data_IF_375632920478
#
_entry.id   IF_375632920478
#
_cell.length_a   1.000
_cell.length_b   1.000
_cell.length_c   1.000
_cell.angle_alpha   90.00
_cell.angle_beta   90.00
_cell.angle_gamma   90.00
#
_symmetry.space_group_name_H-M   'P 1'
#
loop_
_entity.id
_entity.type
_entity.pdbx_description
1 polymer ?
#
# COMPACT_ATOMS: atom_id res chain seq x y z
N UNK A 1 8.05 -8.77 -12.07
CA UNK A 1 7.29 -8.63 -10.39
C UNK A 1 7.49 -7.22 -9.94
N UNK A 2 6.72 -6.31 -9.71
CA UNK A 2 6.58 -5.41 -9.41
C UNK A 2 6.46 -5.36 -7.61
N UNK A 3 7.38 -4.90 -6.89
CA UNK A 3 7.10 -4.80 -5.80
C UNK A 3 6.74 -3.01 -5.59
N UNK A 4 5.76 -2.42 -5.35
CA UNK A 4 5.54 -1.17 -5.01
C UNK A 4 5.67 -0.92 -3.23
N UNK A 5 6.85 -0.70 -2.44
CA UNK A 5 7.15 0.12 -1.53
C UNK A 5 6.15 1.21 -1.24
N UNK A 6 5.62 1.43 0.00
CA UNK A 6 5.02 2.79 0.68
C UNK A 6 5.32 2.89 1.84
N UNK A 7 5.56 3.97 2.07
CA UNK A 7 6.48 4.56 3.45
C UNK A 7 5.23 5.24 4.12
N UNK A 8 4.58 4.39 5.49
CA UNK A 8 3.68 5.25 6.25
C UNK A 8 4.14 5.61 7.33
N UNK A 9 3.84 6.72 7.10
CA UNK A 9 4.39 7.94 8.75
C UNK A 9 3.30 8.34 9.55
N UNK A 10 3.05 8.59 10.50
CA UNK A 10 2.40 9.80 11.39
C UNK A 10 2.98 10.82 11.38
N UNK A 11 2.41 11.72 11.91
CA UNK A 11 3.15 13.36 12.34
C UNK A 11 1.91 13.80 12.75
N UNK A 12 2.40 14.19 14.10
CA UNK A 12 1.63 14.74 15.22
C UNK A 12 -0.23 14.37 15.46
N UNK A 13 -0.51 13.07 14.51
CA UNK A 13 -1.97 12.59 14.14
C UNK A 13 -2.46 12.46 13.75
N UNK A 14 -1.78 12.45 12.29
CA UNK A 14 -2.43 12.56 10.73
C UNK A 14 -1.25 11.48 10.12
N UNK A 15 -1.78 10.12 9.84
CA UNK A 15 -0.85 9.12 8.91
C UNK A 15 -0.73 9.56 7.58
N UNK A 16 0.37 10.00 7.19
CA UNK A 16 0.88 9.86 6.04
C UNK A 16 1.41 9.21 5.33
N UNK A 17 1.06 8.54 4.10
CA UNK A 17 1.99 7.70 3.06
C UNK A 17 2.09 8.46 1.39
N UNK A 18 3.75 7.55 1.38
CA UNK A 18 4.28 8.11 0.05
C UNK A 18 4.68 7.10 -0.69
N UNK A 19 4.44 6.64 -1.76
CA UNK A 19 4.97 5.59 -2.85
C UNK A 19 6.78 6.27 -2.89
N UNK A 20 7.38 4.87 -2.62
CA UNK A 20 9.03 5.27 -2.48
C UNK A 20 9.32 5.66 -4.44
N UNK A 21 8.71 4.77 -5.24
CA UNK A 21 8.52 4.51 -6.65
C UNK A 21 7.32 5.11 -7.43
N UNK A 22 7.01 6.23 -7.31
CA UNK A 22 5.67 6.77 -7.40
C UNK A 22 4.85 8.28 -6.72
N UNK A 23 4.39 8.62 -7.44
CA UNK A 23 3.57 9.94 -6.86
C UNK A 23 2.17 9.87 -6.30
N UNK A 24 1.62 8.56 -5.48
CA UNK A 24 0.78 8.50 -5.17
C UNK A 24 1.25 8.59 -4.00
N UNK A 25 0.06 9.64 -3.15
CA UNK A 25 0.29 10.24 -1.54
C UNK A 25 -1.23 10.01 -1.11
N UNK A 26 -1.40 9.63 0.48
CA UNK A 26 -2.34 9.29 1.04
C UNK A 26 -2.34 9.97 2.32
N UNK A 27 -3.14 10.96 2.36
CA UNK A 27 -3.41 11.42 4.15
C UNK A 27 -4.38 11.17 4.54
N UNK A 28 -4.51 10.14 6.01
CA UNK A 28 -5.86 9.97 6.83
C UNK A 28 -5.24 10.11 8.13
N UNK A 29 -6.43 10.31 8.82
CA UNK A 29 -6.29 10.41 10.29
C UNK A 29 -6.12 9.13 11.44
N UNK A 30 -6.26 8.07 10.20
CA UNK A 30 -6.24 6.91 10.77
C UNK A 30 -5.63 5.58 10.22
N UNK A 31 -4.69 4.94 10.38
CA UNK A 31 -3.99 4.04 9.35
C UNK A 31 -4.78 2.78 9.08
N UNK A 32 -6.50 2.80 9.29
CA UNK A 32 -7.05 1.95 8.78
C UNK A 32 -7.57 2.57 7.31
N UNK A 33 -8.07 3.33 7.43
CA UNK A 33 -8.39 4.44 6.25
C UNK A 33 -7.27 4.97 5.24
N UNK A 34 -5.97 4.87 5.77
CA UNK A 34 -4.68 4.57 4.76
C UNK A 34 -4.45 3.59 3.71
N UNK A 35 -4.71 2.68 4.59
CA UNK A 35 -4.83 1.06 4.16
C UNK A 35 -5.62 0.79 3.10
N UNK A 36 -6.98 1.62 3.29
CA UNK A 36 -7.69 1.48 2.38
C UNK A 36 -7.91 2.56 1.10
N UNK A 37 -7.36 3.08 1.14
CA UNK A 37 -6.99 4.18 0.29
C UNK A 37 -5.64 4.09 -0.69
N UNK A 38 -4.86 3.09 0.20
CA UNK A 38 -3.79 2.53 -0.35
C UNK A 38 -4.26 1.34 -1.79
N UNK A 39 -5.09 0.66 -1.19
CA UNK A 39 -5.76 -0.69 -1.54
C UNK A 39 -6.46 -0.56 -3.01
N UNK A 40 -7.52 0.55 -2.84
CA UNK A 40 -7.77 1.04 -3.82
C UNK A 40 -7.01 1.84 -4.85
N UNK A 41 -5.87 2.83 -5.12
CA UNK A 41 -4.93 3.17 -5.98
C UNK A 41 -4.26 2.14 -6.27
N UNK A 42 -3.90 0.85 -5.79
CA UNK A 42 -3.66 0.14 -6.39
C UNK A 42 -4.52 -0.80 -7.20
N UNK A 43 -5.74 -0.99 -6.83
CA UNK A 43 -6.42 -1.72 -7.42
C UNK A 43 -6.76 -0.97 -8.89
N UNK A 44 -6.96 0.19 -8.83
CA UNK A 44 -7.33 1.27 -10.00
C UNK A 44 -5.96 0.98 -10.62
N UNK A 45 -4.60 1.07 -10.29
CA UNK A 45 -3.57 1.23 -10.99
C UNK A 45 -2.97 -0.46 -11.31
N UNK A 46 -3.52 -1.40 -11.29
CA UNK A 46 -3.74 -2.68 -11.37
C UNK A 46 -4.93 -3.58 -11.80
N UNK A 47 -5.46 -3.55 -13.11
CA UNK A 47 -6.86 -3.63 -13.04
C UNK A 47 -6.83 -5.68 -14.02
N UNK A 48 -5.65 -6.44 -13.12
CA UNK A 48 -5.27 -7.42 -13.70
C UNK A 48 -4.37 -8.75 -13.22
N UNK A 49 -3.99 -8.54 -11.78
CA UNK A 49 -3.01 -9.40 -10.98
C UNK A 49 -3.68 -8.87 -9.20
N UNK A 50 -3.48 -10.12 -8.95
CA UNK A 50 -3.54 -9.93 -7.17
C UNK A 50 -2.69 -9.37 -6.76
N UNK A 51 -3.00 -8.46 -5.57
CA UNK A 51 -2.11 -8.17 -5.22
C UNK A 51 -2.15 -8.52 -3.64
N UNK A 52 -0.80 -8.94 -3.33
CA UNK A 52 -0.99 -8.89 -1.75
C UNK A 52 0.34 -7.79 -0.94
N UNK A 53 -0.66 -7.35 -0.38
CA UNK A 53 -0.59 -6.33 0.70
C UNK A 53 0.23 -6.95 1.81
N UNK A 54 1.64 -5.89 2.33
CA UNK A 54 2.40 -6.69 3.12
C UNK A 54 2.41 -5.12 4.35
N UNK A 55 1.84 -4.83 5.00
CA UNK A 55 1.59 -3.82 6.31
C UNK A 55 2.98 -4.40 7.70
N UNK A 56 4.04 -3.98 7.60
CA UNK A 56 4.57 -4.12 8.55
C UNK A 56 5.08 -2.70 9.48
N UNK A 57 4.23 -2.33 11.02
CA UNK A 57 5.07 -1.78 11.37
C UNK A 57 6.05 -1.69 11.96
N UNK A 58 6.95 -0.35 12.13
CA UNK A 58 8.58 -0.54 12.46
C UNK A 58 8.40 -0.01 13.85
N UNK A 59 7.42 1.23 13.92
CA UNK A 59 7.29 2.25 15.37
C UNK A 59 5.87 2.31 15.09
N UNK A 60 5.32 2.50 16.80
CA UNK A 60 3.86 3.41 17.19
C UNK A 60 4.24 4.56 15.70
N UNK A 61 4.33 5.24 15.12
CA UNK A 61 4.70 6.35 14.44
C UNK A 61 5.23 6.14 12.87
N UNK A 62 5.75 4.81 12.53
CA UNK A 62 6.05 4.71 11.14
C UNK A 62 5.39 3.06 11.00
N UNK A 63 5.12 3.05 10.26
CA UNK A 63 5.19 1.65 9.07
C UNK A 63 5.06 1.56 7.43
N UNK A 64 6.13 0.81 6.93
CA UNK A 64 6.28 0.24 5.54
C UNK A 64 4.96 -0.79 5.09
N UNK A 65 4.98 -0.39 4.51
CA UNK A 65 3.38 -0.84 3.46
C UNK A 65 4.16 -1.49 1.83
N UNK A 66 4.32 -2.88 1.33
CA UNK A 66 4.44 -3.28 0.32
C UNK A 66 3.73 -3.98 -0.23
N UNK A 67 3.38 -3.79 -1.51
CA UNK A 67 2.35 -4.05 -2.21
C UNK A 67 2.80 -4.66 -3.13
N UNK A 68 2.96 -6.20 -3.26
CA UNK A 68 3.94 -7.18 -4.43
C UNK A 68 2.27 -7.70 -5.35
N UNK A 69 2.58 -6.86 -6.57
CA UNK A 69 1.60 -7.29 -7.73
C UNK A 69 2.00 -8.74 -7.96
N UNK A 70 1.27 -8.71 -7.94
CA UNK A 70 1.81 -10.74 -8.18
C UNK A 70 0.51 -11.00 -9.41
N UNK A 71 1.32 -11.79 -10.76
CA UNK A 71 0.43 -12.26 -11.58
C UNK A 71 -0.80 -13.28 -10.94
N UNK A 72 -1.10 -13.80 -10.42
CA UNK A 72 -2.53 -14.40 -10.18
C UNK A 72 -2.36 -15.33 -11.61
N UNK A 73 -2.20 -16.19 -12.33
CA UNK A 73 -2.36 -16.62 -13.31
C UNK A 73 -2.77 -18.17 -12.49
N UNK A 74 -4.38 -17.73 -12.80
CA UNK A 74 -5.60 -18.95 -12.52
C UNK A 74 -5.20 -19.77 -13.98
N UNK A 75 -4.36 -21.17 -13.52
CA UNK A 75 -4.90 -22.48 -14.15
C UNK A 75 -5.39 -22.63 -13.98
N UNK A 76 -7.01 -22.58 -14.20
CA UNK A 76 -7.75 -23.51 -14.09
C UNK A 76 -7.76 -24.85 -14.80
N UNK A 77 -7.29 -26.13 -14.45
CA UNK A 77 -7.39 -27.49 -14.81
C UNK A 77 -8.59 -28.24 -13.95
#
# INVERSE_FOLDING_TARGET
MGVFTFVVKNSGGEWSDKQYEGDLEACAPSSYALQRMLVQAALSANSSGGFQSSYSPVTPSSAVFQVNSFRITFSLT
#
